data_IF_059135684952
#
_entry.id   IF_059135684952
#
_cell.length_a   1.000
_cell.length_b   1.000
_cell.length_c   1.000
_cell.angle_alpha   90.00
_cell.angle_beta   90.00
_cell.angle_gamma   90.00
#
_symmetry.space_group_name_H-M   'P 1'
#
loop_
_entity.id
_entity.type
_entity.pdbx_description
1 polymer ?
#
# COMPACT_ATOMS: atom_id res chain seq x y z
N UNK A 1 -38.67 -1.01 -7.11
CA UNK A 1 -37.69 -0.98 -7.98
C UNK A 1 -36.57 -1.80 -7.88
N UNK A 2 -35.82 -2.32 -6.73
CA UNK A 2 -35.17 -3.11 -6.50
C UNK A 2 -35.76 -4.89 -7.22
N UNK A 3 -36.97 -4.82 -7.01
CA UNK A 3 -37.47 -6.34 -6.97
C UNK A 3 -37.97 -6.92 -8.91
N UNK A 4 -37.87 -5.26 -9.51
CA UNK A 4 -38.29 -5.44 -10.91
C UNK A 4 -37.35 -5.54 -11.57
N UNK A 5 -35.57 -4.49 -11.20
CA UNK A 5 -34.50 -4.93 -12.34
C UNK A 5 -34.44 -6.54 -11.76
N UNK A 6 -34.44 -7.40 -11.11
CA UNK A 6 -34.27 -8.62 -10.32
C UNK A 6 -34.67 -9.74 -11.80
N UNK A 7 -36.43 -9.36 -11.95
CA UNK A 7 -37.06 -10.25 -13.54
C UNK A 7 -36.72 -9.49 -14.51
N UNK A 8 -36.08 -8.58 -14.81
CA UNK A 8 -35.46 -7.88 -16.51
C UNK A 8 -34.53 -8.97 -16.51
N UNK A 9 -33.30 -9.03 -15.40
CA UNK A 9 -32.07 -9.83 -15.47
C UNK A 9 -32.30 -11.24 -15.71
N UNK A 10 -33.36 -11.80 -15.17
CA UNK A 10 -33.52 -13.43 -15.40
C UNK A 10 -33.92 -13.64 -16.57
N UNK A 11 -34.92 -12.95 -17.46
CA UNK A 11 -35.37 -13.00 -18.66
C UNK A 11 -34.36 -12.56 -19.70
N UNK A 12 -33.46 -11.69 -19.61
CA UNK A 12 -33.03 -11.31 -20.52
C UNK A 12 -31.36 -12.33 -20.86
N UNK A 13 -30.92 -12.89 -19.86
CA UNK A 13 -30.06 -13.52 -20.15
C UNK A 13 -28.38 -13.05 -20.47
N UNK A 14 -28.38 -11.78 -19.98
CA UNK A 14 -27.33 -10.84 -20.35
C UNK A 14 -25.70 -11.46 -19.76
N UNK A 15 -25.03 -11.45 -20.73
CA UNK A 15 -23.51 -11.95 -20.50
C UNK A 15 -23.01 -11.02 -19.15
N UNK A 16 -22.28 -11.59 -18.41
CA UNK A 16 -21.97 -10.89 -17.52
C UNK A 16 -20.83 -9.47 -17.54
N UNK A 17 -20.58 -9.46 -18.88
CA UNK A 17 -19.68 -7.93 -18.88
C UNK A 17 -20.86 -7.09 -19.64
N UNK A 18 -22.26 -6.89 -19.67
CA UNK A 18 -23.05 -6.08 -19.99
C UNK A 18 -23.98 -5.45 -18.82
N UNK A 19 -24.22 -7.01 -17.47
CA UNK A 19 -24.27 -6.28 -16.62
C UNK A 19 -23.15 -5.55 -15.54
N UNK A 20 -21.75 -5.76 -15.89
CA UNK A 20 -21.34 -4.82 -15.31
C UNK A 20 -20.99 -3.49 -16.08
N UNK A 21 -21.94 -3.43 -17.35
CA UNK A 21 -21.45 -2.23 -17.95
C UNK A 21 -22.85 -1.20 -17.20
N UNK A 22 -23.92 -1.83 -17.53
CA UNK A 22 -25.30 -1.61 -16.52
C UNK A 22 -24.84 -0.73 -15.34
N UNK A 23 -24.08 -1.78 -14.95
CA UNK A 23 -23.95 -1.75 -12.73
C UNK A 23 -22.78 -0.12 -12.95
N UNK A 24 -21.79 -0.09 -14.00
CA UNK A 24 -20.96 1.28 -14.01
C UNK A 24 -21.87 2.73 -13.77
N UNK A 25 -22.91 2.56 -14.91
CA UNK A 25 -23.63 3.50 -15.12
C UNK A 25 -24.45 4.19 -14.32
N UNK A 26 -25.06 3.59 -12.98
CA UNK A 26 -26.05 3.37 -12.23
C UNK A 26 -25.29 3.39 -10.68
N UNK A 27 -24.23 3.04 -10.28
CA UNK A 27 -23.59 3.09 -9.28
C UNK A 27 -22.82 4.03 -9.50
N UNK A 28 -22.63 4.83 -8.23
CA UNK A 28 -21.15 5.79 -8.16
C UNK A 28 -19.79 5.30 -8.00
N UNK A 29 -19.01 5.77 -8.55
CA UNK A 29 -17.93 5.37 -8.71
C UNK A 29 -16.87 6.16 -7.51
N UNK A 30 -16.20 5.72 -7.23
CA UNK A 30 -15.13 5.25 -6.19
C UNK A 30 -13.93 5.87 -6.71
N UNK A 31 -12.89 6.78 -6.39
CA UNK A 31 -11.42 6.83 -6.66
C UNK A 31 -10.95 6.40 -5.46
N UNK A 32 -10.05 5.30 -5.88
CA UNK A 32 -9.34 4.51 -5.05
C UNK A 32 -7.73 4.82 -5.24
N UNK A 33 -7.59 5.74 -3.78
CA UNK A 33 -6.17 5.71 -3.30
C UNK A 33 -5.52 4.97 -2.54
N UNK A 34 -4.22 4.78 -2.57
CA UNK A 34 -3.14 3.93 -2.55
C UNK A 34 -2.31 4.69 -1.33
N UNK A 35 -1.86 4.38 -0.44
CA UNK A 35 -1.18 4.77 0.74
C UNK A 35 0.31 3.98 1.36
N UNK A 36 1.44 4.00 1.16
CA UNK A 36 2.37 2.98 1.96
C UNK A 36 2.89 3.46 2.44
N UNK A 37 3.08 2.68 4.07
CA UNK A 37 4.38 3.13 4.98
C UNK A 37 5.09 1.97 5.22
N UNK A 38 6.18 2.48 4.68
CA UNK A 38 7.65 1.86 3.82
C UNK A 38 8.60 2.35 4.94
N UNK A 39 9.28 1.07 5.55
CA UNK A 39 10.29 1.57 6.31
C UNK A 39 11.85 0.40 6.04
N UNK A 40 12.61 0.90 6.22
CA UNK A 40 14.04 0.52 6.04
C UNK A 40 14.48 -0.17 6.66
N UNK A 41 15.67 -0.89 7.09
CA UNK A 41 16.21 -1.93 8.18
C UNK A 41 16.24 -1.29 9.28
N UNK A 42 16.42 -0.37 9.24
CA UNK A 42 16.58 0.87 11.05
C UNK A 42 15.63 1.54 11.42
N UNK A 43 14.02 1.32 10.85
CA UNK A 43 13.17 1.23 11.15
C UNK A 43 12.83 2.81 10.35
N UNK A 44 13.45 3.44 9.77
CA UNK A 44 13.05 4.51 9.39
C UNK A 44 12.18 4.86 8.36
N UNK A 45 11.12 5.39 8.02
CA UNK A 45 9.67 5.44 7.19
C UNK A 45 10.62 6.37 5.82
N UNK A 46 9.86 5.78 4.88
CA UNK A 46 10.16 6.97 3.75
C UNK A 46 9.09 7.79 3.48
N UNK A 47 9.16 8.96 3.42
CA UNK A 47 8.63 10.17 2.92
C UNK A 47 9.38 10.59 1.34
N UNK A 48 8.19 10.91 0.78
CA UNK A 48 8.46 11.77 -0.37
C UNK A 48 8.11 13.30 0.02
N UNK A 49 8.45 14.20 -0.62
CA UNK A 49 8.34 15.78 -0.71
C UNK A 49 7.51 15.86 -2.28
N UNK A 50 6.39 16.74 -2.21
CA UNK A 50 5.69 16.90 -3.21
C UNK A 50 6.05 18.53 -3.73
N UNK A 51 5.96 18.98 -4.67
CA UNK A 51 5.94 20.42 -5.41
C UNK A 51 5.16 21.31 -5.30
N UNK A 52 3.81 20.89 -5.78
CA UNK A 52 3.02 21.41 -5.18
C UNK A 52 1.62 21.49 -3.74
N UNK A 53 1.90 21.14 -3.11
CA UNK A 53 1.44 20.82 -1.55
C UNK A 53 2.03 22.13 -0.46
N UNK A 54 0.93 22.61 -0.12
CA UNK A 54 1.57 23.38 1.22
C UNK A 54 1.80 22.68 2.41
N UNK A 55 2.03 21.32 2.59
CA UNK A 55 2.35 20.62 3.52
C UNK A 55 2.96 19.90 2.49
N UNK A 56 4.72 19.96 2.37
CA UNK A 56 4.85 19.02 1.20
C UNK A 56 5.64 17.38 1.25
N UNK A 57 5.60 17.29 2.99
CA UNK A 57 6.59 16.15 2.79
C UNK A 57 4.45 15.31 3.12
N UNK A 58 4.80 14.18 2.64
CA UNK A 58 3.64 13.16 2.59
C UNK A 58 4.21 11.60 2.73
N UNK A 59 3.34 10.94 3.59
CA UNK A 59 3.76 9.11 2.59
C UNK A 59 3.54 8.99 1.32
N UNK A 60 4.57 8.12 0.75
CA UNK A 60 3.95 8.06 -1.08
C UNK A 60 2.51 7.33 -1.27
N UNK A 61 2.92 7.36 -2.20
CA UNK A 61 1.39 6.65 -2.91
C UNK A 61 0.62 6.77 -3.98
N UNK A 62 -0.55 6.48 -4.35
CA UNK A 62 -1.22 7.41 -5.74
C UNK A 62 -2.49 6.45 -6.17
N UNK A 63 -2.96 6.37 -7.15
CA UNK A 63 -4.55 5.79 -7.60
C UNK A 63 -3.99 4.50 -7.86
N UNK A 64 -5.27 3.78 -7.67
CA UNK A 64 -5.51 2.54 -8.34
C UNK A 64 -6.26 2.41 -9.87
N UNK A 65 -5.58 2.10 -10.63
CA UNK A 65 -5.88 1.83 -12.18
C UNK A 65 -7.03 0.70 -11.92
N UNK A 66 -7.67 0.64 -13.17
CA UNK A 66 -8.68 -0.15 -13.46
C UNK A 66 -8.12 -1.85 -13.79
N UNK A 67 -8.70 -2.65 -13.82
CA UNK A 67 -7.78 -4.29 -13.75
C UNK A 67 -6.35 -4.20 -12.74
N UNK A 68 -6.05 -3.59 -12.03
CA UNK A 68 -5.02 -3.52 -11.30
C UNK A 68 -4.82 -4.27 -10.18
N UNK A 69 -4.16 -4.77 -9.33
CA UNK A 69 -4.10 -4.98 -8.26
C UNK A 69 -3.78 -3.86 -7.28
N UNK A 70 -4.08 -3.88 -5.95
CA UNK A 70 -3.89 -2.44 -5.71
C UNK A 70 -2.30 -2.87 -4.75
N UNK A 71 -1.67 -3.68 -4.75
CA UNK A 71 -0.77 -3.96 -4.02
C UNK A 71 0.62 -3.27 -5.19
N UNK A 72 0.62 -4.31 -6.70
CA UNK A 72 0.89 -3.90 -7.53
C UNK A 72 1.08 -2.27 -8.21
N UNK A 73 -0.61 -2.00 -7.81
CA UNK A 73 -0.77 -0.02 -8.58
C UNK A 73 -0.11 0.73 -7.51
N UNK A 74 0.44 -0.14 -6.21
CA UNK A 74 1.05 1.00 -5.09
C UNK A 74 2.85 0.46 -5.31
N UNK A 75 3.07 -0.04 -5.45
CA UNK A 75 4.87 -0.97 -6.08
C UNK A 75 4.61 -0.05 -7.60
N UNK A 76 3.89 0.34 -8.61
CA UNK A 76 4.09 0.82 -9.66
C UNK A 76 4.17 2.42 -9.36
N UNK A 77 2.75 2.94 -8.62
CA UNK A 77 3.19 4.67 -8.33
C UNK A 77 4.56 4.93 -7.76
N UNK A 78 4.97 4.04 -6.72
CA UNK A 78 6.21 4.29 -6.21
C UNK A 78 7.68 4.81 -7.37
N UNK A 79 7.54 2.94 -8.03
CA UNK A 79 8.44 3.33 -9.06
C UNK A 79 8.63 4.40 -10.33
N UNK A 80 7.30 4.73 -10.56
CA UNK A 80 6.74 5.88 -11.41
C UNK A 80 7.26 7.35 -10.87
N UNK A 81 7.02 6.89 -9.85
CA UNK A 81 6.89 8.55 -9.06
C UNK A 81 8.64 9.07 -8.27
N UNK A 82 9.01 7.85 -8.04
CA UNK A 82 10.37 7.80 -7.52
C UNK A 82 11.81 7.28 -7.86
N UNK A 83 11.37 6.23 -8.66
CA UNK A 83 12.59 5.52 -9.41
C UNK A 83 13.11 4.11 -7.93
N UNK A 84 11.62 4.10 -7.24
CA UNK A 84 12.54 3.12 -5.57
C UNK A 84 11.48 2.29 -6.08
N UNK A 85 12.35 0.89 -5.29
CA UNK A 85 11.77 -0.53 -5.01
C UNK A 85 10.79 -0.57 -3.91
N UNK A 86 10.38 -0.96 -3.45
CA UNK A 86 9.64 -1.51 -2.19
C UNK A 86 8.55 -2.85 -2.34
N UNK A 87 8.47 -3.53 -1.09
CA UNK A 87 8.10 -4.77 -0.98
C UNK A 87 6.62 -4.08 -0.26
N UNK A 88 5.66 -4.45 -0.35
CA UNK A 88 4.09 -4.43 -0.23
C UNK A 88 3.52 -5.79 0.92
N UNK A 89 3.58 -5.54 2.26
CA UNK A 89 3.59 -7.03 3.38
C UNK A 89 1.71 -7.24 3.48
N UNK A 90 1.64 -6.71 3.71
CA UNK A 90 0.15 -6.33 4.18
C UNK A 90 -0.69 -4.51 4.36
N UNK A 91 -2.38 -5.24 3.97
CA UNK A 91 -2.81 -3.92 4.12
C UNK A 91 -3.37 -3.63 5.52
N UNK A 92 -2.96 -2.27 6.27
CA UNK A 92 -3.10 -1.78 7.50
C UNK A 92 -4.75 -1.06 7.68
N UNK A 93 -4.91 -0.33 6.76
CA UNK A 93 -6.15 -0.08 6.96
C UNK A 93 -7.11 0.61 6.10
N UNK A 94 -8.30 0.47 5.72
CA UNK A 94 -8.97 0.96 4.85
C UNK A 94 -10.26 2.16 5.28
N UNK A 95 -10.35 2.97 4.25
CA UNK A 95 -11.08 4.37 4.74
C UNK A 95 -12.08 4.79 4.34
N UNK A 96 -12.74 5.40 4.63
CA UNK A 96 -13.83 6.11 3.18
C UNK A 96 -13.68 7.35 3.47
N UNK A 97 -12.99 8.71 2.66
CA UNK A 97 -13.11 9.89 2.95
C UNK A 97 -14.73 9.86 1.73
N UNK A 98 -15.48 10.69 2.77
CA UNK A 98 -17.17 10.61 2.53
C UNK A 98 -17.21 11.93 1.63
N UNK A 99 -16.50 12.82 2.14
CA UNK A 99 -16.72 14.43 1.20
C UNK A 99 -16.09 14.08 -0.16
N UNK A 100 -15.01 13.22 -0.46
CA UNK A 100 -14.64 12.98 -2.12
C UNK A 100 -15.07 12.10 -2.56
N UNK A 101 -15.66 10.92 -1.81
CA UNK A 101 -16.28 9.93 -2.48
C UNK A 101 -14.96 8.86 -3.25
N UNK A 102 -13.86 9.16 -2.08
CA UNK A 102 -12.70 8.64 -2.30
C UNK A 102 -12.50 7.56 -0.82
N UNK A 103 -12.29 6.01 -1.45
CA UNK A 103 -11.76 4.90 -0.52
C UNK A 103 -10.19 4.96 -0.54
N UNK A 104 -9.60 4.95 0.85
CA UNK A 104 -7.78 5.22 0.84
C UNK A 104 -7.84 3.65 1.49
N UNK A 105 -6.72 3.33 0.77
CA UNK A 105 -6.36 1.99 1.20
C UNK A 105 -4.52 1.61 1.75
N UNK A 106 -4.62 2.22 2.85
CA UNK A 106 -3.11 2.26 3.27
C UNK A 106 -2.70 0.29 3.71
N UNK A 107 -1.37 0.57 3.37
CA UNK A 107 -0.32 -0.69 3.11
C UNK A 107 1.12 -0.63 4.13
N UNK A 108 1.37 -1.07 4.57
CA UNK A 108 3.17 -1.41 5.24
C UNK A 108 3.78 -2.48 4.41
N UNK A 109 5.18 -2.17 4.36
CA UNK A 109 5.72 -2.71 3.65
C UNK A 109 7.48 -2.49 4.02
N UNK A 110 8.31 -3.23 3.03
CA UNK A 110 9.60 -2.48 3.32
C UNK A 110 10.08 -1.75 1.74
N UNK A 111 11.24 -0.85 2.64
CA UNK A 111 11.97 -0.20 1.28
C UNK A 111 13.37 -1.18 1.57
N UNK A 112 13.01 -1.45 -0.17
CA UNK A 112 14.15 -2.74 -0.74
C UNK A 112 15.67 -1.07 -1.10
N UNK A 113 14.91 -0.04 -2.01
CA UNK A 113 16.12 0.46 -1.84
C UNK A 113 15.69 1.31 -3.64
N UNK A 114 16.28 1.59 -4.71
CA UNK A 114 16.15 1.96 -6.03
C UNK A 114 16.82 3.21 -5.99
N UNK A 115 17.40 3.75 -7.34
CA UNK A 115 18.11 4.84 -7.49
C UNK A 115 16.89 6.39 -7.65
N UNK A 116 16.90 7.60 -7.00
CA UNK A 116 16.08 8.63 -6.32
C UNK A 116 16.28 8.95 -7.93
N UNK A 117 14.62 8.77 -9.16
CA UNK A 117 14.14 9.78 -9.93
C UNK A 117 13.48 10.75 -9.80
N UNK A 118 13.59 12.09 -9.76
CA UNK A 118 12.55 13.78 -8.91
C UNK A 118 11.42 12.97 -10.05
N UNK A 119 10.26 13.07 -9.99
CA UNK A 119 9.09 13.42 -11.08
C UNK A 119 8.73 15.06 -11.05
N UNK A 120 7.76 15.06 -11.68
CA UNK A 120 6.71 16.30 -11.66
C UNK A 120 6.13 16.79 -10.45
N UNK A 121 5.91 15.50 -10.34
CA UNK A 121 5.25 15.50 -8.45
C UNK A 121 6.04 15.39 -7.47
N UNK A 122 7.28 14.67 -7.26
CA UNK A 122 8.06 14.38 -6.28
C UNK A 122 9.00 15.25 -6.59
N UNK A 123 9.82 15.59 -5.82
CA UNK A 123 11.11 16.28 -6.14
C UNK A 123 11.80 16.04 -4.91
N UNK A 124 11.81 15.57 -3.82
CA UNK A 124 12.88 14.83 -2.56
C UNK A 124 12.59 13.62 -1.88
N UNK A 125 13.17 13.16 -1.67
CA UNK A 125 12.85 12.07 -0.27
C UNK A 125 13.31 12.06 0.67
N UNK A 126 12.98 11.61 1.68
CA UNK A 126 13.83 11.30 3.25
C UNK A 126 13.33 9.77 4.02
N UNK A 127 14.39 9.32 4.61
CA UNK A 127 14.10 8.27 5.50
C UNK A 127 14.18 9.02 6.97
N UNK A 128 13.11 8.78 7.79
CA UNK A 128 13.06 9.45 9.00
C UNK A 128 12.56 8.45 9.88
N UNK A 129 13.29 8.96 11.27
CA UNK A 129 12.58 8.15 12.52
C UNK A 129 11.80 8.86 12.92
N UNK A 130 10.97 8.07 13.53
CA UNK A 130 9.59 8.98 13.61
C UNK A 130 9.73 10.02 14.91
N UNK A 131 10.71 9.64 15.76
CA UNK A 131 11.17 11.38 16.44
C UNK A 131 11.60 12.53 15.89
N UNK A 132 11.80 12.05 14.35
CA UNK A 132 12.63 13.41 13.31
C UNK A 132 11.72 13.55 12.29
N UNK A 133 10.17 13.21 12.50
CA UNK A 133 9.08 13.60 11.43
C UNK A 133 9.49 14.98 10.54
N UNK A 134 8.96 15.31 9.84
CA UNK A 134 8.81 16.41 8.71
C UNK A 134 7.52 17.03 9.95
N UNK A 135 7.05 17.82 9.08
CA UNK A 135 6.11 18.68 9.12
C UNK A 135 5.19 17.82 8.12
N UNK A 136 4.09 16.87 8.95
CA UNK A 136 2.96 16.25 8.06
C UNK A 136 1.31 16.39 8.66
N UNK A 137 0.82 15.71 7.68
CA UNK A 137 -0.77 16.00 8.23
C UNK A 137 -0.86 15.08 9.46
N UNK A 138 -1.77 15.64 11.05
CA UNK A 138 -1.91 14.31 11.55
C UNK A 138 -1.98 13.28 11.82
N UNK A 139 -3.31 12.89 10.59
CA UNK A 139 -3.38 11.38 10.63
C UNK A 139 -2.35 11.27 9.68
N UNK A 140 -1.25 11.27 9.04
CA UNK A 140 -0.40 10.62 8.63
C UNK A 140 1.07 10.07 9.49
N UNK A 141 0.73 11.04 10.67
CA UNK A 141 2.03 10.41 11.95
C UNK A 141 1.50 9.48 13.02
N UNK A 142 -0.60 10.19 12.77
CA UNK A 142 -1.13 8.33 13.66
C UNK A 142 -0.31 7.42 13.07
N UNK A 143 -1.03 7.03 11.89
CA UNK A 143 -0.83 6.11 10.65
C UNK A 143 0.73 5.66 11.00
N UNK A 144 1.55 6.53 10.83
CA UNK A 144 3.50 5.54 10.89
C UNK A 144 3.27 5.24 12.24
N UNK A 145 2.68 5.59 13.13
CA UNK A 145 3.30 5.58 14.85
C UNK A 145 2.89 4.32 15.12
N UNK A 146 0.94 4.11 14.73
CA UNK A 146 0.47 2.83 14.36
C UNK A 146 1.53 1.48 13.35
N UNK A 147 1.71 1.81 12.07
CA UNK A 147 2.37 0.78 11.60
C UNK A 147 3.95 0.41 12.20
N UNK A 148 4.12 1.21 12.67
CA UNK A 148 5.74 0.87 13.56
C UNK A 148 5.30 0.39 14.63
N UNK A 149 4.48 0.27 15.25
CA UNK A 149 4.59 -1.19 16.32
C UNK A 149 4.43 -2.53 15.62
N UNK A 150 3.48 -2.36 14.46
CA UNK A 150 2.84 -3.49 13.77
C UNK A 150 4.40 -4.01 12.83
N UNK A 151 5.55 -3.46 12.45
CA UNK A 151 6.65 -3.42 11.97
C UNK A 151 7.69 -4.23 12.78
N UNK A 152 7.94 -3.08 13.78
CA UNK A 152 8.07 -3.83 14.88
C UNK A 152 7.90 -5.38 15.34
N UNK A 153 6.65 -5.99 15.54
CA UNK A 153 6.14 -7.13 16.13
C UNK A 153 6.25 -7.94 14.84
N UNK A 154 5.99 -7.73 13.53
CA UNK A 154 6.51 -8.36 12.37
C UNK A 154 8.31 -8.97 12.21
N UNK A 155 9.15 -7.87 12.80
CA UNK A 155 10.78 -8.44 12.84
C UNK A 155 10.98 -9.25 13.80
N UNK A 156 10.43 -8.84 14.79
CA UNK A 156 10.34 -9.89 16.31
C UNK A 156 10.05 -11.26 16.26
N UNK A 157 8.63 -11.57 15.37
CA UNK A 157 8.36 -12.65 14.85
C UNK A 157 9.11 -13.35 13.95
N UNK A 158 9.65 -12.63 12.69
CA UNK A 158 9.99 -13.03 11.96
C UNK A 158 11.69 -14.04 12.35
N UNK A 159 12.28 -13.09 13.02
CA UNK A 159 13.62 -13.73 13.89
C UNK A 159 13.35 -14.81 14.92
N UNK A 160 12.55 -14.77 15.75
CA UNK A 160 11.83 -15.95 16.31
C UNK A 160 11.75 -17.08 15.24
N UNK A 161 10.86 -17.38 14.22
CA UNK A 161 11.03 -18.12 13.49
C UNK A 161 12.04 -18.48 12.60
N UNK A 162 13.18 -17.51 12.06
CA UNK A 162 14.70 -18.03 11.44
C UNK A 162 14.89 -18.73 12.74
N UNK A 163 15.23 -18.46 13.45
CA UNK A 163 15.92 -18.95 15.14
C UNK A 163 15.85 -20.32 15.73
N UNK A 164 14.33 -20.56 15.29
CA UNK A 164 13.53 -22.22 15.91
C UNK A 164 13.92 -23.10 14.53
N UNK A 165 14.09 -22.45 13.36
CA UNK A 165 14.99 -23.22 12.19
C UNK A 165 15.99 -23.59 12.27
N UNK A 166 17.28 -22.91 12.38
CA UNK A 166 18.71 -22.88 12.63
C UNK A 166 18.66 -24.21 13.48
N UNK A 167 18.34 -24.57 14.25
CA UNK A 167 18.79 -26.74 14.84
C UNK A 167 18.20 -27.54 13.56
N UNK A 168 17.13 -27.37 12.84
CA UNK A 168 16.52 -28.35 11.92
C UNK A 168 17.29 -28.27 10.68
N UNK A 169 17.45 -27.00 10.38
CA UNK A 169 18.67 -26.87 9.03
C UNK A 169 19.99 -27.14 9.40
N UNK A 170 20.44 -27.08 10.89
CA UNK A 170 21.95 -27.94 10.89
C UNK A 170 21.83 -29.10 11.28
N UNK A 171 20.89 -30.14 11.89
CA UNK A 171 20.43 -31.93 11.88
C UNK A 171 20.57 -32.06 10.33
N UNK A 172 19.70 -31.41 9.42
CA UNK A 172 19.50 -32.04 7.97
C UNK A 172 20.75 -32.04 7.27
N UNK A 173 21.53 -30.74 7.75
CA UNK A 173 22.80 -30.72 7.08
C UNK A 173 23.58 -32.33 7.30
N UNK A 174 23.73 -32.65 8.20
CA UNK A 174 24.38 -33.61 8.68
C UNK A 174 23.69 -35.02 7.79
N UNK A 175 22.96 -35.41 6.83
CA UNK A 175 22.28 -35.99 5.80
C UNK A 175 22.36 -35.72 4.72
N UNK A 176 22.90 -34.60 4.21
CA UNK A 176 23.48 -34.20 3.01
C UNK A 176 24.89 -34.33 2.73
N UNK A 177 25.89 -34.67 3.82
CA UNK A 177 27.08 -34.42 3.62
C UNK A 177 28.03 -35.74 3.90
N UNK A 178 26.86 -36.43 3.32
CA UNK A 178 27.66 -38.02 3.44
C UNK A 178 27.51 -39.19 2.36
#
# INVERSE_FOLDING_TARGET
MKLFLAGVWRFLGFKTNIQLIFMRFFNDKFLIGLTGIFFDDHDKVLLVKHSYRTIQWSLPGGYLKAKEHPVEGLEREIAEETGFIVSVDKALKVRTDRKTGRLDMCYIGKFIGGEFTSSEEVIAYGLFAFDELPLLLKDQVIFIGYALKHWQKMKTMQHAKSESKKPFLKEMGKYFAA
#
